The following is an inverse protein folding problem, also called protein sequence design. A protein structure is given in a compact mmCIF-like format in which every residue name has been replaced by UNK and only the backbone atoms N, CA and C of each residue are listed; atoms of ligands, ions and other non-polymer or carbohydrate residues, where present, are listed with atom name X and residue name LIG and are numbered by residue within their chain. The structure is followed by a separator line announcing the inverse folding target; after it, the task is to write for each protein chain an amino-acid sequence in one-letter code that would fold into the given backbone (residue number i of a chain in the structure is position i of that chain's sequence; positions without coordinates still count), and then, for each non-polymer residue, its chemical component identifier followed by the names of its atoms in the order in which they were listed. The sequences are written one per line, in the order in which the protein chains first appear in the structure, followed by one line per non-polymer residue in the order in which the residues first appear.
data_IF_940644088838
#
_entry.id   IF_940644088838
#
_cell.length_a   1.000
_cell.length_b   1.000
_cell.length_c   1.000
_cell.angle_alpha   90.00
_cell.angle_beta   90.00
_cell.angle_gamma   90.00
#
_symmetry.space_group_name_H-M   'P 1'
#
loop_
_entity.id
_entity.type
_entity.pdbx_description
1 polymer ?
#
# COMPACT_ATOMS: atom_id res chain seq x y z
N UNK A 1 9.05 21.34 -55.14
CA UNK A 1 10.42 22.65 -54.31
C UNK A 1 10.31 21.39 -52.87
N UNK A 2 10.88 20.52 -52.66
CA UNK A 2 10.54 19.67 -51.36
C UNK A 2 11.75 20.47 -50.11
N UNK A 3 10.63 21.42 -49.96
CA UNK A 3 11.16 21.94 -48.21
C UNK A 3 11.15 20.39 -47.25
N UNK A 4 12.93 19.90 -47.14
CA UNK A 4 13.36 19.83 -45.55
C UNK A 4 13.21 20.87 -44.51
N UNK A 5 12.55 19.84 -43.88
CA UNK A 5 12.22 20.79 -42.57
C UNK A 5 13.67 21.06 -42.06
N UNK A 6 13.82 22.26 -41.78
CA UNK A 6 15.54 22.31 -41.59
C UNK A 6 15.46 22.25 -39.98
N UNK A 7 15.85 20.65 -39.58
CA UNK A 7 16.44 19.91 -38.21
C UNK A 7 17.33 20.94 -37.86
N UNK A 8 17.19 21.49 -36.61
CA UNK A 8 18.76 22.01 -36.37
C UNK A 8 19.33 21.56 -35.87
N UNK A 9 20.81 21.74 -36.21
CA UNK A 9 22.67 21.32 -36.23
C UNK A 9 22.20 20.50 -34.54
N UNK A 10 22.57 19.82 -34.57
CA UNK A 10 23.22 18.99 -33.57
C UNK A 10 24.03 19.41 -32.66
N UNK A 11 23.83 20.10 -31.36
CA UNK A 11 24.66 21.02 -30.75
C UNK A 11 25.54 19.86 -29.59
N UNK A 12 26.94 19.76 -30.18
CA UNK A 12 27.93 18.74 -28.99
C UNK A 12 28.17 19.86 -27.82
N UNK A 13 27.45 19.51 -26.74
CA UNK A 13 28.19 19.45 -25.75
C UNK A 13 27.59 20.24 -24.61
N UNK A 14 25.69 20.02 -24.75
CA UNK A 14 24.54 20.27 -23.74
C UNK A 14 24.60 19.21 -22.47
N UNK A 15 24.68 19.42 -21.47
CA UNK A 15 23.91 18.64 -20.65
C UNK A 15 22.37 18.12 -20.53
N UNK A 16 22.79 16.96 -21.37
CA UNK A 16 21.31 16.30 -20.70
C UNK A 16 20.51 16.33 -19.97
N UNK A 17 19.60 17.21 -19.48
CA UNK A 17 18.60 17.27 -17.94
C UNK A 17 17.48 16.26 -18.53
N UNK A 18 17.00 15.48 -17.05
CA UNK A 18 16.26 14.49 -17.10
C UNK A 18 14.69 15.45 -17.24
N UNK A 19 13.75 14.75 -18.55
CA UNK A 19 12.07 15.29 -18.17
C UNK A 19 11.53 15.35 -16.69
N UNK A 20 11.37 16.38 -16.39
CA UNK A 20 10.79 16.97 -14.80
C UNK A 20 9.42 17.48 -16.04
N UNK A 21 8.25 16.88 -15.25
CA UNK A 21 6.98 17.86 -15.80
C UNK A 21 6.56 18.83 -14.80
N UNK A 22 6.03 19.57 -15.55
CA UNK A 22 5.47 21.22 -15.41
C UNK A 22 4.39 20.76 -14.61
N UNK A 23 3.07 20.31 -15.04
CA UNK A 23 1.59 20.06 -14.62
C UNK A 23 1.36 18.41 -14.53
N UNK A 24 0.47 18.49 -13.69
CA UNK A 24 -0.26 17.40 -13.69
C UNK A 24 -0.80 16.23 -14.93
N UNK A 25 -0.62 17.28 -15.91
CA UNK A 25 -1.51 16.60 -17.42
C UNK A 25 -0.15 16.12 -18.15
N UNK A 26 0.70 16.78 -17.61
CA UNK A 26 2.27 16.29 -18.02
C UNK A 26 2.62 15.14 -17.17
N UNK A 27 2.81 15.45 -15.82
CA UNK A 27 3.44 13.83 -15.13
C UNK A 27 2.46 13.14 -15.65
N UNK A 28 0.69 12.75 -15.52
CA UNK A 28 -0.35 12.04 -16.61
C UNK A 28 0.14 11.22 -17.14
N UNK A 29 0.47 12.24 -18.20
CA UNK A 29 1.28 11.38 -19.30
C UNK A 29 2.72 10.32 -19.48
N UNK A 30 3.43 11.00 -18.38
CA UNK A 30 4.96 10.39 -17.93
C UNK A 30 4.56 8.80 -17.48
N UNK A 31 3.39 9.20 -16.48
CA UNK A 31 3.06 7.80 -15.49
C UNK A 31 2.62 6.96 -17.01
N UNK A 32 1.73 7.33 -17.60
CA UNK A 32 1.00 6.69 -18.32
C UNK A 32 1.96 5.94 -19.45
N UNK A 33 2.89 6.38 -19.74
CA UNK A 33 4.22 6.30 -20.56
C UNK A 33 4.98 5.44 -19.70
N UNK A 34 5.09 5.05 -18.81
CA UNK A 34 5.49 4.32 -17.97
C UNK A 34 5.07 3.15 -17.66
N UNK A 35 4.28 2.78 -16.97
CA UNK A 35 3.11 1.89 -16.76
C UNK A 35 2.75 0.89 -18.10
N UNK A 36 2.37 2.19 -19.49
CA UNK A 36 2.45 0.95 -20.64
C UNK A 36 3.84 0.34 -21.35
N UNK A 37 4.82 0.85 -21.08
CA UNK A 37 5.93 0.09 -21.30
C UNK A 37 6.55 -0.40 -19.89
N UNK A 38 5.75 -1.48 -19.36
CA UNK A 38 6.25 -2.28 -18.20
C UNK A 38 7.15 -2.06 -17.41
N UNK A 39 7.37 -0.06 -16.96
CA UNK A 39 9.03 -0.10 -16.10
C UNK A 39 8.26 0.46 -15.14
N UNK A 40 7.22 0.41 -14.68
CA UNK A 40 6.83 0.82 -13.30
C UNK A 40 7.09 -0.41 -12.19
N UNK A 41 7.86 -0.41 -11.49
CA UNK A 41 7.99 -1.30 -10.47
C UNK A 41 6.72 -1.68 -9.93
N UNK A 42 6.47 -3.64 -9.81
CA UNK A 42 5.24 -4.25 -9.35
C UNK A 42 4.98 -4.03 -7.98
N UNK A 43 6.12 -3.85 -7.09
CA UNK A 43 5.18 -3.19 -5.77
C UNK A 43 4.61 -1.97 -5.79
N UNK A 44 4.47 -1.32 -6.59
CA UNK A 44 3.53 -0.04 -6.94
C UNK A 44 2.17 -0.31 -7.80
N UNK A 45 2.35 -0.82 -9.12
CA UNK A 45 1.19 -1.15 -9.97
C UNK A 45 0.40 -2.38 -9.74
N UNK A 46 1.30 -3.13 -8.79
CA UNK A 46 0.77 -4.90 -8.86
C UNK A 46 1.31 -5.74 -10.08
N UNK A 47 0.41 -6.70 -9.85
CA UNK A 47 0.20 -7.73 -11.15
C UNK A 47 -0.30 -7.73 -12.52
N UNK A 48 -0.04 -7.16 -13.52
CA UNK A 48 -0.95 -7.18 -14.59
C UNK A 48 -1.85 -8.31 -14.76
N UNK A 49 -3.04 -7.62 -15.34
CA UNK A 49 -4.04 -8.83 -15.54
C UNK A 49 -3.16 -9.71 -16.57
N UNK A 50 -4.31 -10.70 -16.33
CA UNK A 50 -3.68 -11.88 -17.68
C UNK A 50 -4.34 -11.55 -19.00
N UNK A 51 -3.49 -12.20 -19.85
CA UNK A 51 -3.56 -11.64 -21.47
C UNK A 51 -5.23 -11.75 -22.07
N UNK A 52 -5.85 -12.55 -21.63
CA UNK A 52 -7.56 -12.90 -21.90
C UNK A 52 -7.92 -12.04 -20.78
N UNK A 53 -7.64 -11.48 -20.19
CA UNK A 53 -8.59 -10.43 -19.03
C UNK A 53 -9.35 -9.63 -20.06
N UNK A 54 -10.72 -9.53 -19.49
CA UNK A 54 -11.87 -8.70 -20.29
C UNK A 54 -11.30 -6.70 -20.07
N UNK A 55 -11.26 -6.30 -21.18
CA UNK A 55 -10.86 -4.83 -21.50
C UNK A 55 -10.82 -3.65 -19.62
N UNK A 56 -12.06 -4.11 -19.47
CA UNK A 56 -12.33 -3.34 -17.97
C UNK A 56 -11.47 -3.83 -17.18
N UNK A 57 -10.73 -4.93 -16.79
CA UNK A 57 -9.71 -5.27 -15.76
C UNK A 57 -8.44 -4.65 -16.44
N UNK A 58 -8.30 -4.41 -17.74
CA UNK A 58 -6.72 -3.72 -18.35
C UNK A 58 -6.94 -2.16 -18.33
N UNK A 59 -7.99 -1.58 -18.13
CA UNK A 59 -8.52 -0.20 -18.24
C UNK A 59 -8.71 0.15 -16.38
N UNK A 60 -8.95 -0.83 -16.01
CA UNK A 60 -9.02 -0.56 -14.06
C UNK A 60 -7.34 -0.69 -13.60
N UNK A 61 -6.94 -1.66 -14.15
CA UNK A 61 -5.16 -1.92 -13.36
C UNK A 61 -4.40 -0.83 -14.56
N UNK A 62 -4.41 -0.38 -15.24
CA UNK A 62 -3.73 0.80 -15.75
C UNK A 62 -3.93 2.13 -15.44
N UNK A 63 -5.22 2.97 -15.11
CA UNK A 63 -5.73 3.85 -14.53
C UNK A 63 -5.09 3.86 -12.89
N UNK A 64 -5.56 2.86 -12.45
CA UNK A 64 -4.91 2.26 -10.71
C UNK A 64 -3.47 2.58 -10.87
N UNK A 65 -2.34 2.00 -11.73
CA UNK A 65 -1.20 2.09 -11.97
C UNK A 65 -0.60 3.92 -12.42
N UNK A 66 -1.36 4.13 -13.27
CA UNK A 66 -0.87 5.32 -13.51
C UNK A 66 -1.21 6.12 -12.53
N UNK A 67 -2.20 6.58 -11.41
CA UNK A 67 -2.11 7.29 -10.55
C UNK A 67 -1.22 7.03 -9.61
N UNK A 68 -1.06 5.54 -9.37
CA UNK A 68 0.18 5.15 -8.42
C UNK A 68 1.39 5.59 -9.16
N UNK A 69 1.95 5.19 -10.27
CA UNK A 69 3.16 6.22 -10.54
C UNK A 69 3.12 7.74 -10.77
N UNK A 70 2.11 8.46 -11.18
CA UNK A 70 1.87 10.07 -10.66
C UNK A 70 1.90 10.35 -9.79
N UNK A 71 1.62 9.78 -8.86
CA UNK A 71 1.49 10.28 -7.27
C UNK A 71 2.93 10.25 -6.23
N UNK A 72 3.78 9.00 -6.95
CA UNK A 72 5.37 8.82 -6.99
C UNK A 72 6.07 9.53 -7.01
N UNK A 73 5.28 10.28 -8.32
CA UNK A 73 6.54 11.44 -9.02
C UNK A 73 6.28 12.14 -8.47
N UNK A 74 4.77 13.01 -8.01
CA UNK A 74 4.94 14.18 -7.54
C UNK A 74 5.56 14.19 -6.07
N UNK A 75 5.56 13.54 -4.97
CA UNK A 75 6.08 13.17 -3.69
C UNK A 75 7.77 13.01 -4.09
N UNK A 76 8.40 12.34 -5.20
CA UNK A 76 9.78 12.53 -5.60
C UNK A 76 10.13 14.38 -5.61
N UNK A 77 9.30 14.71 -6.30
CA UNK A 77 9.27 16.09 -7.05
C UNK A 77 9.06 17.12 -5.50
N UNK A 78 8.40 16.92 -4.64
CA UNK A 78 8.38 17.50 -2.96
C UNK A 78 10.04 17.52 -2.33
N UNK A 79 10.53 16.24 -2.76
CA UNK A 79 11.71 15.84 -1.94
C UNK A 79 13.21 16.11 -3.61
N UNK A 80 12.63 16.81 -4.28
CA UNK A 80 13.81 17.30 -5.15
C UNK A 80 14.00 16.26 -6.39
N UNK A 81 13.11 14.98 -5.83
CA UNK A 81 13.86 13.73 -6.84
C UNK A 81 13.37 13.92 -8.40
N UNK A 82 14.32 13.85 -9.25
CA UNK A 82 13.92 13.33 -10.89
C UNK A 82 13.18 12.23 -10.75
N UNK A 83 11.75 12.35 -11.90
CA UNK A 83 10.96 11.20 -12.03
C UNK A 83 11.26 9.86 -11.86
N UNK A 84 12.27 9.77 -12.80
CA UNK A 84 13.12 7.90 -12.73
C UNK A 84 13.81 7.77 -11.45
N UNK A 85 14.26 8.79 -10.26
CA UNK A 85 15.02 8.66 -9.42
C UNK A 85 13.53 8.39 -8.17
N UNK A 86 12.60 8.96 -8.09
CA UNK A 86 11.33 9.18 -7.76
C UNK A 86 10.88 7.37 -7.29
N UNK A 87 10.75 7.21 -8.72
CA UNK A 87 10.24 5.50 -9.00
C UNK A 87 11.28 4.40 -8.03
N UNK A 88 12.11 4.53 -8.16
CA UNK A 88 13.23 3.70 -7.87
C UNK A 88 13.67 3.88 -6.72
N UNK A 89 12.99 5.12 -5.66
CA UNK A 89 13.42 5.54 -4.04
C UNK A 89 12.30 5.19 -3.33
N UNK A 90 10.91 5.17 -4.03
CA UNK A 90 9.87 5.38 -3.27
C UNK A 90 9.15 3.73 -3.00
N UNK A 91 8.00 3.78 -2.15
CA UNK A 91 7.69 2.39 -2.16
C UNK A 91 6.40 2.94 -1.54
N UNK A 92 4.69 2.15 -1.53
CA UNK A 92 3.62 2.60 -1.46
C UNK A 92 2.99 1.56 0.22
N UNK A 93 3.11 1.60 1.22
CA UNK A 93 2.69 1.16 2.13
C UNK A 93 1.15 1.76 2.74
N UNK A 94 0.53 1.03 2.93
CA UNK A 94 -0.90 1.18 3.62
C UNK A 94 -1.44 2.87 3.25
N UNK A 95 -0.73 3.02 1.51
CA UNK A 95 -1.65 4.13 1.09
C UNK A 95 -0.35 5.18 1.58
N UNK A 96 0.51 5.33 1.94
CA UNK A 96 1.56 6.05 1.89
C UNK A 96 2.90 5.86 1.44
N UNK A 97 2.87 6.97 0.61
CA UNK A 97 4.57 6.97 0.12
C UNK A 97 5.71 6.90 1.03
N UNK A 98 6.48 5.70 0.52
CA UNK A 98 7.54 5.79 1.64
C UNK A 98 8.86 5.24 1.25
N UNK A 99 10.27 5.99 1.61
CA UNK A 99 11.33 5.87 1.01
C UNK A 99 12.09 4.48 1.64
N UNK A 100 12.47 3.48 0.74
CA UNK A 100 13.79 2.92 0.67
C UNK A 100 14.81 3.43 2.12
N UNK A 101 15.36 2.34 2.47
CA UNK A 101 16.82 2.64 3.21
C UNK A 101 17.60 3.83 2.42
N UNK A 102 17.94 3.59 1.04
CA UNK A 102 19.00 4.25 0.06
C UNK A 102 17.99 5.72 -0.40
N UNK A 103 16.75 5.34 -0.83
CA UNK A 103 16.08 6.63 -0.64
C UNK A 103 16.38 7.62 0.21
N UNK A 104 16.28 7.57 1.41
CA UNK A 104 17.01 8.24 2.46
C UNK A 104 17.76 9.20 2.47
N UNK A 105 19.19 7.94 1.73
CA UNK A 105 20.42 8.65 2.22
C UNK A 105 20.34 9.48 0.61
N UNK A 106 19.69 8.82 -0.38
CA UNK A 106 20.10 9.44 -1.70
C UNK A 106 19.31 11.26 -1.60
N UNK A 107 18.34 11.22 -1.15
CA UNK A 107 17.68 12.82 -0.56
C UNK A 107 18.70 13.36 0.40
N UNK A 108 18.80 12.87 1.32
CA UNK A 108 19.89 13.69 2.55
C UNK A 108 20.86 14.04 1.73
N UNK A 109 22.08 13.34 1.21
CA UNK A 109 23.30 13.75 0.46
C UNK A 109 22.81 14.97 -0.78
N UNK A 110 21.82 14.41 -1.37
CA UNK A 110 21.80 15.49 -2.38
C UNK A 110 20.86 17.00 -1.97
N UNK A 111 20.23 17.10 -0.85
CA UNK A 111 20.20 18.36 0.01
C UNK A 111 20.99 19.25 0.28
N UNK A 112 22.44 18.73 -0.35
CA UNK A 112 23.52 19.28 0.57
C UNK A 112 24.18 20.14 2.06
N UNK A 113 22.48 19.30 2.68
CA UNK A 113 22.76 19.67 4.24
C UNK A 113 23.23 18.31 4.84
N UNK A 114 23.47 17.46 4.49
CA UNK A 114 24.90 16.57 5.16
C UNK A 114 26.09 16.19 5.04
N UNK A 115 26.82 17.18 5.64
CA UNK A 115 28.54 17.04 5.63
C UNK A 115 29.14 15.34 5.89
N UNK A 116 28.39 14.69 6.17
CA UNK A 116 28.60 13.17 6.57
C UNK A 116 27.67 12.69 6.70
N UNK A 117 27.47 11.25 6.16
CA UNK A 117 26.48 9.68 6.37
C UNK A 117 27.12 8.99 5.84
N UNK A 118 27.37 8.16 7.40
CA UNK A 118 28.12 7.04 7.37
C UNK A 118 27.48 6.00 7.98
N UNK A 119 27.50 5.01 7.67
CA UNK A 119 26.78 3.23 7.90
C UNK A 119 27.95 2.27 8.44
N UNK A 120 27.71 1.36 9.30
CA UNK A 120 28.18 0.26 9.63
C UNK A 120 27.52 -0.58 9.90
N UNK A 121 28.39 -1.70 10.26
CA UNK A 121 27.87 -3.02 10.58
C UNK A 121 29.01 -3.49 11.83
N UNK A 122 28.66 -3.48 12.79
CA UNK A 122 29.89 -4.27 14.21
C UNK A 122 28.96 -5.13 14.81
N UNK A 123 30.23 -6.48 14.84
CA UNK A 123 29.91 -7.75 15.69
C UNK A 123 30.12 -7.93 17.01
N UNK A 124 29.18 -8.44 17.95
CA UNK A 124 29.73 -8.26 19.07
C UNK A 124 30.84 -7.28 19.54
N UNK A 125 30.51 -6.24 19.35
CA UNK A 125 31.37 -4.87 19.84
C UNK A 125 31.28 -4.72 20.99
N UNK A 126 32.71 -4.56 21.33
CA UNK A 126 33.30 -4.05 22.93
C UNK A 126 32.27 -3.02 22.90
N UNK A 127 31.62 -2.37 24.38
CA UNK A 127 30.96 -1.06 24.53
C UNK A 127 31.53 -0.37 24.95
N UNK A 128 33.48 -0.26 24.56
CA UNK A 128 34.11 0.58 24.19
C UNK A 128 34.28 1.56 22.65
N UNK A 129 34.12 0.70 22.05
CA UNK A 129 33.83 0.56 20.45
C UNK A 129 32.56 1.38 20.08
N UNK A 130 31.38 1.03 21.26
CA UNK A 130 30.02 1.42 20.79
C UNK A 130 30.08 2.92 21.06
N UNK A 131 30.52 3.56 22.95
CA UNK A 131 31.02 4.87 22.83
C UNK A 131 31.62 5.63 22.27
N UNK A 132 32.82 5.11 21.34
CA UNK A 132 33.18 5.24 20.66
C UNK A 132 33.00 6.04 19.12
N UNK A 133 31.58 5.00 18.64
CA UNK A 133 30.74 5.89 17.47
C UNK A 133 30.51 6.33 17.90
N UNK A 134 29.78 7.19 19.40
CA UNK A 134 28.93 7.69 19.78
C UNK A 134 27.35 7.85 20.63
N UNK A 135 27.26 6.00 20.68
CA UNK A 135 26.04 5.93 21.33
C UNK A 135 26.21 6.20 22.85
N UNK A 136 25.15 6.59 23.38
CA UNK A 136 24.93 7.19 24.53
C UNK A 136 25.24 5.87 25.17
N UNK A 137 25.67 6.46 26.60
CA UNK A 137 26.47 5.54 27.86
C UNK A 137 25.12 4.63 28.45
N UNK A 138 24.17 5.16 28.48
CA UNK A 138 23.22 4.53 29.05
C UNK A 138 22.59 3.61 28.30
N UNK A 139 22.52 3.67 26.70
CA UNK A 139 22.12 2.60 25.92
C UNK A 139 23.17 1.78 25.98
N UNK A 140 24.44 1.58 25.73
CA UNK A 140 25.50 0.22 25.65
C UNK A 140 25.65 0.25 27.29
N UNK A 141 25.31 0.68 28.11
CA UNK A 141 25.26 -0.33 29.40
C UNK A 141 24.40 -1.22 29.27
N UNK A 142 23.32 -1.35 29.15
CA UNK A 142 22.36 -1.92 28.88
C UNK A 142 22.52 -2.95 27.77
N UNK A 143 23.26 -3.03 26.89
CA UNK A 143 23.69 -3.80 26.18
C UNK A 143 24.76 -5.07 26.47
N UNK A 144 24.56 -5.89 26.96
CA UNK A 144 24.73 -7.52 27.76
C UNK A 144 25.14 -8.52 27.12
N UNK A 145 23.87 -8.49 25.67
CA UNK A 145 24.06 -9.89 24.83
C UNK A 145 25.17 -9.62 23.96
N UNK A 146 25.12 -10.53 22.98
CA UNK A 146 26.00 -10.67 21.90
C UNK A 146 25.04 -9.92 20.89
N UNK A 147 23.13 -10.37 20.59
CA UNK A 147 22.71 -9.77 19.87
C UNK A 147 22.25 -8.04 20.36
N UNK A 148 22.40 -8.01 21.54
CA UNK A 148 22.32 -6.09 21.82
C UNK A 148 24.16 -5.39 21.16
N UNK A 149 24.58 -6.26 21.05
CA UNK A 149 26.22 -5.72 20.61
C UNK A 149 26.27 -6.13 19.25
N UNK A 150 25.79 -6.85 18.59
CA UNK A 150 25.36 -6.89 17.04
C UNK A 150 24.81 -5.95 16.42
N UNK A 151 24.88 -4.68 16.04
CA UNK A 151 24.30 -3.55 15.50
C UNK A 151 24.73 -3.39 14.17
N UNK A 152 23.85 -2.77 13.33
CA UNK A 152 23.98 -2.03 12.28
C UNK A 152 23.52 -0.67 12.79
N UNK A 153 25.14 0.50 11.73
CA UNK A 153 24.41 1.60 12.70
C UNK A 153 24.64 2.98 11.30
N UNK A 154 23.76 3.50 12.03
CA UNK A 154 24.11 5.58 11.48
C UNK A 154 24.92 6.76 11.76
N UNK A 155 25.44 6.93 11.42
CA UNK A 155 25.96 8.23 11.78
C UNK A 155 25.78 9.63 10.92
N UNK A 156 25.34 10.85 11.03
CA UNK A 156 25.03 11.54 10.42
C UNK A 156 25.44 13.03 11.27
N UNK A 157 26.02 13.88 10.44
CA UNK A 157 26.43 15.13 10.76
C UNK A 157 25.80 16.14 9.73
N UNK A 158 25.10 17.02 10.19
CA UNK A 158 24.76 18.77 9.49
C UNK A 158 25.53 19.16 9.20
N UNK A 159 25.72 20.04 7.94
CA UNK A 159 26.40 21.17 7.46
C UNK A 159 26.14 22.35 8.06
N UNK A 160 24.76 22.83 7.83
CA UNK A 160 24.38 23.73 8.57
C UNK A 160 24.28 24.27 10.06
N UNK A 161 23.72 22.97 10.65
CA UNK A 161 24.04 23.24 12.20
C UNK A 161 25.32 22.62 12.71
N UNK A 162 25.85 21.49 12.08
CA UNK A 162 26.35 20.86 13.48
C UNK A 162 26.34 20.21 13.54
N UNK A 163 25.20 19.52 14.12
CA UNK A 163 23.99 18.62 14.82
C UNK A 163 24.98 17.51 14.35
N UNK A 164 24.94 16.05 15.21
CA UNK A 164 25.44 15.07 14.80
C UNK A 164 24.25 13.89 15.32
N UNK A 165 23.83 13.52 14.90
CA UNK A 165 22.99 11.74 15.17
C UNK A 165 23.64 10.76 15.00
N UNK A 166 23.91 9.86 15.78
CA UNK A 166 24.42 8.20 15.64
C UNK A 166 23.23 7.57 16.40
N UNK A 167 22.64 6.87 15.39
CA UNK A 167 21.49 5.81 16.11
C UNK A 167 21.90 4.71 15.78
N UNK A 168 21.75 2.92 16.14
CA UNK A 168 21.93 1.90 15.95
C UNK A 168 20.84 1.04 16.12
N UNK A 169 20.94 0.06 14.93
CA UNK A 169 19.68 -1.15 15.18
C UNK A 169 20.29 -2.48 15.55
N UNK A 170 19.87 -3.57 16.04
CA UNK A 170 20.39 -4.65 16.95
C UNK A 170 20.05 -5.65 16.51
N UNK A 171 20.36 -6.78 16.53
CA UNK A 171 19.70 -7.97 16.49
C UNK A 171 18.28 -8.15 17.74
N UNK A 172 18.53 -7.69 18.61
CA UNK A 172 17.87 -7.54 19.73
C UNK A 172 16.87 -6.89 19.12
N UNK A 173 16.73 -5.93 18.84
CA UNK A 173 15.81 -5.19 18.02
C UNK A 173 15.13 -5.87 17.30
N UNK A 174 15.73 -6.19 15.70
CA UNK A 174 15.16 -7.03 14.78
C UNK A 174 14.13 -8.11 15.02
N UNK A 175 14.40 -8.95 16.28
CA UNK A 175 14.08 -9.67 16.73
C UNK A 175 12.74 -9.41 17.63
N UNK A 176 13.02 -8.62 18.13
CA UNK A 176 11.89 -7.82 19.23
C UNK A 176 10.70 -7.61 17.92
N UNK A 177 11.08 -6.80 16.63
CA UNK A 177 10.58 -6.23 15.57
C UNK A 177 9.50 -7.57 15.06
N UNK A 178 10.48 -8.86 15.06
CA UNK A 178 9.77 -9.85 14.04
C UNK A 178 9.89 -9.96 12.74
N UNK A 179 11.41 -9.36 12.88
CA UNK A 179 11.99 -9.50 11.61
C UNK A 179 13.47 -10.00 10.73
N UNK A 180 13.79 -10.94 12.18
CA UNK A 180 15.03 -11.88 12.16
C UNK A 180 14.30 -13.30 12.17
N UNK A 181 14.60 -13.52 11.27
CA UNK A 181 14.36 -14.95 10.82
C UNK A 181 15.82 -15.79 9.92
N UNK A 182 16.27 -16.56 10.67
CA UNK A 182 17.24 -17.38 10.67
C UNK A 182 16.55 -19.37 9.94
N UNK A 183 15.49 -19.23 9.16
CA UNK A 183 15.28 -20.54 8.96
C UNK A 183 15.54 -20.38 7.28
N UNK A 184 15.89 -21.17 6.85
CA UNK A 184 16.70 -21.90 5.72
C UNK A 184 15.54 -21.71 4.92
N UNK A 185 14.01 -22.03 5.59
CA UNK A 185 12.66 -21.92 4.45
C UNK A 185 11.91 -21.76 5.40
N UNK A 186 10.72 -21.18 4.35
CA UNK A 186 9.59 -20.17 4.93
C UNK A 186 8.52 -20.80 4.36
N UNK A 187 7.02 -21.30 5.32
CA UNK A 187 5.73 -21.39 4.29
C UNK A 187 5.43 -20.58 3.54
N UNK A 188 5.28 -20.97 2.03
CA UNK A 188 5.09 -20.29 1.11
C UNK A 188 4.17 -20.87 0.04
N UNK A 189 2.93 -19.94 -1.13
CA UNK A 189 2.36 -20.76 -2.26
C UNK A 189 3.23 -20.79 -3.28
N UNK A 190 3.08 -22.44 -3.56
CA UNK A 190 3.58 -22.69 -4.42
C UNK A 190 2.86 -23.70 -5.55
N UNK A 191 3.36 -23.25 -7.13
CA UNK A 191 2.36 -23.98 -7.96
C UNK A 191 2.91 -24.92 -8.67
N UNK A 192 1.86 -26.27 -8.06
CA UNK A 192 1.60 -27.77 -8.07
C UNK A 192 0.61 -28.03 -8.83
N UNK A 193 0.69 -28.69 -9.79
CA UNK A 193 -0.76 -29.59 -10.89
C UNK A 193 -1.78 -28.30 -10.69
N UNK A 194 -1.58 -27.34 -11.63
CA UNK A 194 -2.40 -26.51 -11.37
C UNK A 194 -2.98 -25.56 -10.58
N UNK A 195 -2.60 -25.50 -9.19
CA UNK A 195 -3.04 -25.58 -7.80
C UNK A 195 -2.15 -24.71 -7.05
N UNK A 196 -2.62 -23.58 -5.82
CA UNK A 196 -1.35 -22.81 -4.83
C UNK A 196 -1.70 -23.95 -4.12
N UNK A 197 -0.30 -24.98 -4.00
CA UNK A 197 -0.48 -25.40 -2.61
C UNK A 197 0.75 -24.55 -1.82
N UNK A 198 0.47 -24.68 -0.23
CA UNK A 198 1.24 -24.23 0.98
C UNK A 198 2.14 -25.46 0.52
N UNK A 199 4.19 -24.85 0.99
CA UNK A 199 5.01 -26.01 0.39
C UNK A 199 5.94 -24.77 1.28
N UNK A 200 7.32 -26.01 1.72
CA UNK A 200 8.29 -25.05 2.24
C UNK A 200 9.14 -24.96 0.65
N UNK A 201 9.54 -23.38 1.35
CA UNK A 201 10.09 -22.36 0.15
C UNK A 201 11.01 -22.07 0.72
N UNK A 202 12.06 -21.82 -0.37
CA UNK A 202 13.50 -20.83 0.83
C UNK A 202 12.69 -19.82 1.31
N UNK A 203 13.84 -19.77 2.21
CA UNK A 203 13.47 -18.15 3.10
C UNK A 203 14.38 -16.88 1.84
N UNK A 204 13.41 -16.54 1.29
CA UNK A 204 13.80 -15.21 -0.03
C UNK A 204 13.77 -13.78 1.09
N UNK A 205 13.30 -13.48 2.35
CA UNK A 205 13.19 -12.72 2.95
C UNK A 205 14.55 -11.69 3.23
N UNK A 206 14.68 -10.21 2.67
CA UNK A 206 15.98 -9.27 2.39
C UNK A 206 16.17 -9.47 4.20
N UNK A 207 15.96 -10.26 5.39
CA UNK A 207 16.28 -10.01 6.67
C UNK A 207 16.92 -11.22 6.85
N UNK A 208 16.49 -12.24 5.89
CA UNK A 208 17.10 -13.65 6.02
C UNK A 208 18.44 -13.84 5.35
N UNK A 209 18.30 -12.98 4.11
CA UNK A 209 19.10 -12.50 3.07
C UNK A 209 20.42 -11.64 3.19
N UNK A 210 20.14 -10.49 3.49
CA UNK A 210 21.28 -9.69 3.80
C UNK A 210 20.76 -8.76 4.91
N UNK A 211 21.22 -9.89 6.35
CA UNK A 211 20.33 -9.07 7.83
C UNK A 211 21.57 -8.08 8.03
N UNK A 212 22.87 -7.92 7.88
CA UNK A 212 23.78 -6.57 8.26
C UNK A 212 23.75 -5.36 6.90
N UNK A 213 22.54 -5.28 5.95
CA UNK A 213 22.31 -4.13 4.92
C UNK A 213 20.86 -3.88 5.52
N UNK A 214 20.27 -4.75 6.17
CA UNK A 214 18.75 -4.13 6.51
C UNK A 214 19.01 -3.88 8.22
N UNK A 215 20.08 -3.89 8.98
CA UNK A 215 20.46 -3.22 9.87
C UNK A 215 20.90 -2.29 10.08
N UNK A 216 21.96 -1.37 8.78
CA UNK A 216 21.80 -0.16 8.31
C UNK A 216 20.89 0.42 8.35
N UNK A 217 20.23 -0.03 7.33
CA UNK A 217 18.91 0.79 6.64
C UNK A 217 18.40 0.82 7.87
N UNK A 218 17.45 0.26 9.02
CA UNK A 218 16.72 0.80 10.43
C UNK A 218 17.73 1.70 10.60
N UNK A 219 18.59 1.90 10.94
CA UNK A 219 19.37 2.83 11.53
C UNK A 219 19.59 4.08 10.99
N UNK A 220 19.59 3.77 9.71
CA UNK A 220 19.70 5.14 8.91
C UNK A 220 18.11 5.50 8.46
N UNK A 221 17.27 4.81 8.42
CA UNK A 221 16.00 5.35 8.90
C UNK A 221 15.27 6.16 10.12
N UNK A 222 16.07 5.90 11.58
CA UNK A 222 16.01 6.54 13.05
C UNK A 222 16.99 7.62 13.12
N UNK A 223 17.63 7.63 11.83
CA UNK A 223 18.97 8.83 12.20
C UNK A 223 18.81 10.02 11.37
N UNK A 224 18.36 9.45 10.44
CA UNK A 224 18.14 10.57 9.42
C UNK A 224 17.04 11.11 9.15
N UNK A 225 15.45 10.51 9.69
CA UNK A 225 14.25 10.91 9.74
C UNK A 225 14.32 12.19 11.03
N UNK A 226 15.30 12.02 12.03
CA UNK A 226 14.89 12.56 12.57
C UNK A 226 16.16 14.11 12.79
N UNK A 227 17.13 13.28 12.38
CA UNK A 227 18.58 14.74 11.94
C UNK A 227 17.61 15.31 11.14
N UNK A 228 17.26 15.23 9.86
CA UNK A 228 17.03 15.86 8.60
C UNK A 228 15.63 15.79 7.92
N UNK A 229 14.67 15.82 8.99
CA UNK A 229 13.35 15.63 9.12
C UNK A 229 12.06 17.14 7.94
N UNK A 230 13.12 18.06 8.21
CA UNK A 230 13.19 18.88 7.58
C UNK A 230 13.32 19.01 5.81
N UNK A 231 14.53 17.81 5.72
CA UNK A 231 14.97 18.04 4.36
C UNK A 231 13.98 16.45 3.93
N UNK A 232 13.48 15.46 4.65
CA UNK A 232 12.92 14.36 3.93
C UNK A 232 10.85 14.70 4.27
N UNK A 233 10.59 16.29 4.54
CA UNK A 233 9.37 16.69 4.80
C UNK A 233 8.34 15.63 5.26
N UNK A 234 8.85 14.77 5.93
CA UNK A 234 7.79 13.78 7.32
C UNK A 234 7.85 12.15 6.12
N UNK A 235 8.53 12.41 5.23
CA UNK A 235 8.24 10.96 4.33
C UNK A 235 8.97 10.24 4.84
N UNK A 236 8.30 8.76 5.37
CA UNK A 236 9.02 7.74 6.65
C UNK A 236 9.60 7.11 5.27
N UNK A 237 10.37 5.95 6.23
CA UNK A 237 11.19 4.25 6.12
C UNK A 237 10.03 3.85 5.74
N UNK A 238 10.67 2.39 4.39
CA UNK A 238 9.68 1.43 4.14
C UNK A 238 9.53 0.60 5.71
N UNK A 239 10.10 0.94 6.93
CA UNK A 239 9.79 -0.20 7.93
C UNK A 239 8.60 0.15 9.05
N UNK A 240 9.29 1.75 9.08
CA UNK A 240 8.04 2.39 9.92
C UNK A 240 6.75 2.29 9.62
N UNK A 241 6.92 2.51 8.28
CA UNK A 241 5.55 2.80 7.08
C UNK A 241 4.97 1.51 7.39
N UNK A 242 5.59 -0.41 7.10
CA UNK A 242 4.67 -1.28 7.24
C UNK A 242 4.66 -1.47 8.84
N UNK A 243 5.08 -0.69 10.05
CA UNK A 243 4.86 -0.68 11.37
C UNK A 243 3.30 -0.42 11.38
N UNK A 244 3.57 0.55 11.22
CA UNK A 244 2.41 1.37 11.58
C UNK A 244 0.59 1.19 10.56
N UNK A 245 1.77 0.81 9.34
CA UNK A 245 0.19 -0.03 8.08
C UNK A 245 -0.15 -1.24 8.73
N UNK A 246 -0.09 -1.69 9.96
CA UNK A 246 -0.26 -2.75 10.62
C UNK A 246 -0.07 -4.16 10.00
N UNK A 247 0.81 -3.95 8.75
CA UNK A 247 1.43 -5.23 7.85
C UNK A 247 2.64 -5.74 9.04
N UNK A 248 2.25 -6.09 10.09
CA UNK A 248 3.24 -6.77 11.17
C UNK A 248 3.90 -8.45 9.93
N UNK A 249 4.94 -8.14 10.04
CA UNK A 249 5.42 -9.61 9.01
C UNK A 249 4.88 -10.63 10.03
N UNK A 250 3.47 -11.26 9.51
CA UNK A 250 3.15 -12.40 9.91
C UNK A 250 4.70 -14.13 10.13
N UNK A 251 5.07 -13.64 10.52
CA UNK A 251 5.70 -15.16 11.64
C UNK A 251 4.67 -16.36 11.80
N UNK A 252 3.83 -16.47 11.42
CA UNK A 252 3.45 -18.11 12.22
C UNK A 252 4.63 -18.53 12.97
N UNK A 253 4.28 -18.32 14.59
CA UNK A 253 4.79 -19.46 15.16
C UNK A 253 3.32 -18.92 15.80
N UNK A 254 2.45 -19.96 16.47
CA UNK A 254 1.14 -20.05 17.48
C UNK A 254 0.96 -18.93 18.69
N UNK A 255 1.37 -17.98 18.62
CA UNK A 255 0.44 -17.25 19.82
C UNK A 255 -0.08 -15.93 19.07
N UNK A 256 -1.62 -15.40 19.59
CA UNK A 256 -2.27 -14.33 19.32
C UNK A 256 -1.57 -13.20 19.64
N UNK A 257 -0.86 -12.65 18.94
CA UNK A 257 -0.75 -10.96 18.98
C UNK A 257 -1.70 -10.11 19.19
N UNK A 258 -1.45 -9.21 20.66
CA UNK A 258 -1.90 -8.60 21.15
C UNK A 258 -2.99 -7.20 20.32
N UNK A 259 -4.00 -7.31 19.95
CA UNK A 259 -4.65 -6.59 18.84
C UNK A 259 -4.55 -4.96 19.62
N UNK A 260 -3.37 -3.88 19.23
CA UNK A 260 -3.68 -2.37 19.45
C UNK A 260 -4.40 -1.79 18.28
N UNK A 261 -5.38 -1.58 18.75
CA UNK A 261 -6.08 -0.28 18.11
C UNK A 261 -6.31 0.73 18.71
N UNK A 262 -5.12 1.83 18.06
CA UNK A 262 -5.54 2.67 18.46
C UNK A 262 -6.36 3.80 17.84
N UNK A 263 -7.46 4.07 18.29
CA UNK A 263 -8.59 5.28 17.48
C UNK A 263 -7.95 6.61 17.83
N UNK A 264 -7.21 7.18 16.71
CA UNK A 264 -7.30 8.62 17.44
C UNK A 264 -8.89 9.36 17.66
N UNK A 265 -8.50 10.29 19.11
CA UNK A 265 -9.45 11.14 19.71
C UNK A 265 -10.26 11.67 18.02
N UNK A 266 -11.38 12.07 18.08
CA UNK A 266 -12.63 12.64 17.33
C UNK A 266 -12.04 14.30 17.45
N UNK A 267 -11.75 14.73 16.26
CA UNK A 267 -12.12 16.19 15.90
C UNK A 267 -13.05 17.07 16.39
N UNK A 268 -12.39 18.60 17.37
CA UNK A 268 -13.24 19.49 17.95
C UNK A 268 -14.33 19.67 16.82
N UNK A 269 -15.72 20.09 17.29
CA UNK A 269 -16.88 20.30 16.02
C UNK A 269 -15.88 22.37 15.64
N UNK A 270 -16.41 22.29 14.52
CA UNK A 270 -15.59 23.54 13.42
C UNK A 270 -17.44 24.38 13.75
N UNK A 271 -16.46 25.58 13.98
CA UNK A 271 -17.61 26.71 14.13
C UNK A 271 -18.15 27.02 12.59
N UNK A 272 -19.58 27.53 12.69
CA UNK A 272 -20.16 27.86 11.10
C UNK A 272 -20.07 28.84 10.16
N UNK A 273 -19.79 28.32 9.46
CA UNK A 273 -19.45 29.54 8.13
C UNK A 273 -20.84 29.77 7.59
N UNK A 274 -21.04 31.13 8.54
CA UNK A 274 -22.15 32.18 7.91
C UNK A 274 -21.38 33.70 7.40
N UNK A 275 -20.78 33.39 6.71
CA UNK A 275 -20.51 34.80 5.41
C UNK A 275 -18.74 34.65 4.39
N UNK A 276 -19.15 33.90 3.71
CA UNK A 276 -18.61 34.27 2.45
C UNK A 276 -19.57 34.17 0.90
N UNK A 277 -19.08 35.02 0.16
CA UNK A 277 -19.48 35.26 -1.18
C UNK A 277 -19.22 34.66 -2.03
N UNK A 278 -20.74 34.31 -2.77
CA UNK A 278 -20.27 33.25 -4.01
C UNK A 278 -19.14 33.46 -5.11
N UNK A 279 -18.62 32.59 -5.07
CA UNK A 279 -17.55 32.71 -6.63
C UNK A 279 -18.52 32.30 -7.62
N UNK A 280 -17.77 33.00 -8.82
CA UNK A 280 -18.74 32.69 -9.90
C UNK A 280 -18.36 31.38 -10.61
N UNK A 281 -19.85 31.11 -11.52
CA UNK A 281 -19.77 29.42 -11.60
C UNK A 281 -18.86 29.09 -13.05
N UNK A 282 -17.94 28.71 -13.30
CA UNK A 282 -17.31 28.08 -13.88
C UNK A 282 -17.63 26.64 -14.26
N UNK A 283 -18.28 25.76 -14.96
CA UNK A 283 -19.38 24.84 -15.01
C UNK A 283 -17.58 24.01 -15.65
N UNK A 284 -17.67 22.85 -14.20
CA UNK A 284 -17.89 21.79 -14.32
C UNK A 284 -18.82 21.03 -13.38
N UNK A 285 -19.68 20.64 -13.84
CA UNK A 285 -20.43 19.88 -13.00
C UNK A 285 -20.93 19.04 -13.86
N UNK A 286 -20.82 17.61 -13.83
CA UNK A 286 -21.39 16.25 -13.78
C UNK A 286 -20.72 15.18 -13.42
N UNK A 287 -20.86 14.47 -12.34
CA UNK A 287 -20.45 12.89 -11.81
C UNK A 287 -19.30 12.86 -11.07
N UNK A 288 -20.01 13.33 -10.04
CA UNK A 288 -19.66 12.64 -8.52
C UNK A 288 -20.56 12.44 -7.60
N UNK A 289 -21.09 11.50 -7.31
CA UNK A 289 -22.11 11.26 -6.53
C UNK A 289 -21.14 9.32 -5.77
N UNK A 290 -20.73 9.75 -4.78
CA UNK A 290 -20.19 8.44 -4.26
C UNK A 290 -18.81 7.90 -3.86
N UNK A 291 -18.07 9.01 -3.33
CA UNK A 291 -16.95 8.77 -2.59
C UNK A 291 -17.24 7.91 -1.42
N UNK A 292 -17.08 6.77 -0.67
CA UNK A 292 -17.01 6.10 0.36
C UNK A 292 -15.59 5.70 0.56
N UNK A 293 -15.14 6.22 1.81
CA UNK A 293 -13.64 5.54 2.29
C UNK A 293 -13.34 4.23 2.59
N UNK A 294 -12.16 3.87 2.23
CA UNK A 294 -11.59 3.16 3.12
C UNK A 294 -11.25 1.33 2.49
N UNK A 295 -10.28 0.79 2.60
CA UNK A 295 -9.75 -0.18 2.56
C UNK A 295 -10.03 -1.96 1.93
N UNK A 296 -9.71 -1.96 0.86
CA UNK A 296 -9.96 -3.25 0.55
C UNK A 296 -8.40 -4.29 0.68
N UNK A 297 -8.57 -4.76 2.32
CA UNK A 297 -7.73 -6.03 2.44
C UNK A 297 -8.09 -6.98 1.74
N UNK A 298 -6.80 -7.32 0.84
CA UNK A 298 -7.13 -8.67 0.50
C UNK A 298 -7.98 -9.95 1.19
N UNK A 299 -8.26 -10.12 1.16
CA UNK A 299 -9.42 -10.83 1.60
C UNK A 299 -9.32 -12.29 0.73
N UNK A 300 -8.69 -13.53 1.46
CA UNK A 300 -8.50 -15.17 1.14
C UNK A 300 -10.19 -15.29 1.04
N UNK A 301 -10.08 -16.36 -0.05
CA UNK A 301 -11.69 -16.85 0.11
C UNK A 301 -11.91 -17.60 1.07
N UNK A 302 -12.16 -17.03 2.35
CA UNK A 302 -13.11 -17.94 2.80
C UNK A 302 -14.41 -17.86 2.48
N UNK A 303 -15.16 -18.67 2.47
CA UNK A 303 -17.01 -18.95 1.41
C UNK A 303 -17.54 -17.40 2.30
N UNK A 304 -17.30 -16.66 1.19
CA UNK A 304 -18.41 -15.19 1.14
C UNK A 304 -19.58 -15.55 2.68
N UNK A 305 -19.38 -15.21 3.70
CA UNK A 305 -20.63 -15.02 4.22
C UNK A 305 -21.85 -15.17 3.30
N UNK A 306 -22.66 -15.67 3.53
CA UNK A 306 -24.00 -15.34 2.52
C UNK A 306 -24.61 -13.88 2.89
N UNK A 307 -24.80 -13.04 1.64
CA UNK A 307 -25.73 -11.79 1.49
C UNK A 307 -27.14 -11.71 1.82
N UNK A 308 -28.13 -12.13 2.67
CA UNK A 308 -28.77 -11.98 3.42
C UNK A 308 -29.99 -11.27 2.37
N UNK A 309 -29.13 -10.02 2.54
CA UNK A 309 -29.99 -8.50 2.53
C UNK A 309 -29.98 -8.86 0.54
N UNK A 310 -28.70 -8.53 -0.27
CA UNK A 310 -28.68 -8.80 -1.31
C UNK A 310 -29.30 -9.96 -1.97
N UNK A 311 -29.23 -10.92 -1.19
CA UNK A 311 -30.67 -12.52 -2.34
C UNK A 311 -31.89 -12.07 -1.92
N UNK A 312 -32.19 -11.26 -0.61
CA UNK A 312 -33.73 -11.27 -0.56
C UNK A 312 -34.42 -9.63 -1.74
N UNK A 313 -33.30 -8.91 -1.58
CA UNK A 313 -33.35 -7.90 -2.74
C UNK A 313 -33.79 -7.98 -4.16
N UNK A 314 -32.70 -9.24 -4.89
CA UNK A 314 -32.69 -9.57 -6.37
C UNK A 314 -34.19 -10.79 -6.35
N UNK A 315 -34.07 -11.54 -5.37
CA UNK A 315 -35.23 -12.09 -5.34
C UNK A 315 -36.52 -11.42 -5.51
N UNK A 316 -36.72 -10.47 -4.86
CA UNK A 316 -38.10 -9.57 -4.87
C UNK A 316 -38.17 -8.97 -6.11
N UNK A 317 -37.03 -8.47 -6.71
CA UNK A 317 -36.66 -7.85 -7.90
C UNK A 317 -37.48 -8.88 -8.90
N UNK A 318 -36.75 -10.01 -8.95
CA UNK A 318 -37.03 -10.66 -10.10
C UNK A 318 -38.83 -11.59 -9.92
N UNK A 319 -39.08 -11.97 -8.74
CA UNK A 319 -40.89 -11.80 -8.66
C UNK A 319 -41.58 -11.09 -9.28
N UNK A 320 -40.79 -9.40 -8.48
CA UNK A 320 -42.20 -8.64 -9.59
C UNK A 320 -41.88 -8.50 -11.04
N UNK A 321 -40.96 -9.12 -11.65
CA UNK A 321 -41.00 -9.41 -13.11
C UNK A 321 -41.80 -10.43 -13.70
N UNK A 322 -42.33 -11.50 -12.65
CA UNK A 322 -43.26 -12.95 -13.25
C UNK A 322 -44.44 -12.13 -13.63
N UNK A 323 -44.80 -12.64 -14.52
CA UNK A 323 -46.47 -12.15 -15.14
C UNK A 323 -47.15 -13.26 -14.77
N UNK A 324 -46.85 -14.53 -14.74
CA UNK A 324 -47.93 -15.98 -14.41
C UNK A 324 -47.58 -16.51 -13.42
N UNK A 325 -47.99 -17.54 -12.70
CA UNK A 325 -47.85 -18.43 -11.69
C UNK A 325 -46.66 -19.49 -12.05
N UNK A 326 -46.30 -19.64 -13.03
CA UNK A 326 -45.92 -20.73 -13.80
C UNK A 326 -44.11 -20.16 -13.77
N UNK A 327 -44.46 -18.69 -13.89
CA UNK A 327 -42.86 -17.92 -13.77
C UNK A 327 -42.66 -17.63 -12.80
N UNK A 328 -43.25 -17.46 -11.82
CA UNK A 328 -42.84 -17.61 -10.46
C UNK A 328 -42.51 -18.45 -9.56
N UNK A 329 -42.98 -20.05 -9.84
CA UNK A 329 -42.48 -21.05 -9.79
C UNK A 329 -41.32 -21.54 -10.74
N UNK A 330 -40.56 -20.78 -12.35
CA UNK A 330 -39.53 -20.98 -12.31
C UNK A 330 -38.45 -20.39 -11.73
N UNK A 331 -38.80 -18.90 -11.14
CA UNK A 331 -38.33 -18.09 -10.27
C UNK A 331 -37.39 -18.88 -9.35
N UNK A 332 -38.73 -19.44 -8.23
CA UNK A 332 -38.23 -20.58 -6.82
C UNK A 332 -37.05 -21.34 -6.96
N UNK A 333 -37.13 -21.98 -8.38
CA UNK A 333 -36.64 -22.85 -8.68
C UNK A 333 -35.02 -22.44 -8.92
N UNK A 334 -34.84 -21.53 -9.74
CA UNK A 334 -33.51 -21.14 -10.29
C UNK A 334 -32.84 -20.05 -8.91
N UNK A 335 -33.63 -19.80 -8.04
CA UNK A 335 -33.14 -19.35 -6.96
C UNK A 335 -32.42 -20.13 -5.87
N UNK A 336 -32.76 -21.26 -6.19
CA UNK A 336 -32.94 -22.65 -5.11
C UNK A 336 -33.17 -22.37 -4.13
N UNK A 337 -34.05 -21.43 -3.61
CA UNK A 337 -34.34 -21.52 -2.22
C UNK A 337 -34.88 -23.00 -1.08
N UNK A 338 -34.76 -23.94 -1.67
CA UNK A 338 -35.22 -24.82 -0.93
C UNK A 338 -33.55 -25.50 -0.66
N UNK A 339 -32.58 -25.80 -1.41
CA UNK A 339 -31.23 -25.99 -0.92
C UNK A 339 -30.32 -24.97 0.07
N UNK A 340 -30.44 -23.66 -0.11
CA UNK A 340 -30.29 -22.28 -0.19
C UNK A 340 -30.73 -22.46 1.43
N UNK A 341 -31.94 -22.34 1.73
CA UNK A 341 -32.08 -22.70 2.72
C UNK A 341 -32.62 -23.46 4.33
N UNK A 342 -31.81 -24.91 3.67
CA UNK A 342 -32.28 -25.94 4.04
C UNK A 342 -32.08 -25.74 5.66
N UNK A 343 -30.99 -25.05 6.40
CA UNK A 343 -30.95 -24.86 7.46
C UNK A 343 -31.26 -23.51 8.20
N UNK A 344 -32.17 -22.89 7.77
CA UNK A 344 -32.70 -21.25 7.89
C UNK A 344 -33.73 -21.25 7.95
N UNK A 345 -35.04 -21.59 9.13
CA UNK A 345 -36.22 -21.72 8.64
C UNK A 345 -36.47 -20.37 8.66
N UNK A 346 -35.86 -19.46 9.51
CA UNK A 346 -36.69 -17.71 9.57
C UNK A 346 -36.40 -17.65 8.27
N UNK A 347 -35.43 -17.61 7.22
CA UNK A 347 -35.44 -16.73 5.91
C UNK A 347 -36.19 -17.54 5.25
N UNK A 348 -36.54 -18.80 5.20
CA UNK A 348 -37.03 -19.82 4.33
C UNK A 348 -38.84 -19.37 4.57
N UNK A 349 -38.84 -19.08 5.83
CA UNK A 349 -40.23 -18.43 6.06
C UNK A 349 -40.75 -17.00 5.51
N UNK A 350 -39.51 -16.22 5.41
CA UNK A 350 -39.74 -14.70 4.72
C UNK A 350 -39.81 -14.85 2.83
N UNK A 351 -38.85 -16.41 2.59
CA UNK A 351 -38.97 -16.28 0.99
C UNK A 351 -40.26 -17.00 0.48
N UNK A 352 -40.97 -17.72 1.68
CA UNK A 352 -42.44 -17.92 1.27
C UNK A 352 -43.40 -17.05 1.41
N UNK A 353 -43.30 -16.04 2.36
CA UNK A 353 -44.19 -15.24 2.18
C UNK A 353 -44.23 -14.37 1.20
N UNK A 354 -43.01 -13.76 0.82
CA UNK A 354 -42.65 -13.31 -0.18
C UNK A 354 -43.04 -13.64 -1.57
N UNK A 355 -43.03 -15.04 -1.76
CA UNK A 355 -43.44 -15.59 -2.94
C UNK A 355 -45.45 -15.59 -2.82
N UNK A 356 -45.44 -15.89 -1.84
CA UNK A 356 -47.47 -16.08 -1.71
C UNK A 356 -47.58 -14.46 -1.98
N UNK A 357 -46.76 -13.69 -1.66
CA UNK A 357 -47.48 -12.11 -1.96
C UNK A 357 -47.51 -11.69 -3.41
N UNK A 358 -46.83 -12.27 -3.99
CA UNK A 358 -46.55 -12.08 -5.57
C UNK A 358 -47.53 -13.15 -6.23
N UNK A 359 -48.05 -14.68 -5.87
CA UNK A 359 -49.17 -15.60 -6.13
C UNK A 359 -50.55 -14.64 -6.12
N UNK A 360 -50.56 -13.66 -4.85
CA UNK A 360 -51.89 -13.40 -4.37
C UNK A 360 -52.48 -12.05 -5.34
N UNK A 361 -50.90 -11.68 -6.06
CA UNK A 361 -51.55 -10.38 -6.63
C UNK A 361 -51.45 -10.86 -8.69
N UNK A 362 -51.42 -12.13 -8.28
CA UNK A 362 -51.48 -12.87 -9.82
C UNK A 362 -52.48 -13.10 -9.67
N UNK A 363 -53.39 -13.14 -8.91
CA UNK A 363 -54.92 -14.31 -8.58
C UNK A 363 -56.08 -13.16 -8.81
N UNK A 364 -57.06 -13.26 -9.91
CA UNK A 364 -57.99 -12.37 -10.33
C UNK A 364 -58.55 -12.38 -9.07
N UNK A 365 -59.40 -10.98 -8.79
CA UNK A 365 -60.02 -10.50 -7.50
C UNK A 365 -61.48 -11.67 -7.38
N UNK A 366 -61.67 -12.54 -6.55
CA UNK A 366 -63.09 -13.13 -6.62
C UNK A 366 -63.75 -12.55 -6.29
N UNK A 367 -64.55 -12.90 -7.59
CA UNK A 367 -66.10 -11.93 -7.41
C UNK A 367 -66.92 -12.21 -6.19
N UNK A 368 -67.19 -11.73 -5.36
CA UNK A 368 -68.00 -11.19 -4.16
C UNK A 368 -69.07 -10.64 -4.71
#
# INVERSE_FOLDING_TARGET
MNERAQVPALMVGGAISAIIPQSIEETWRLATMIVEAGLAPQALVGREPAEDAGDDAWKRWGKKGTSAVAIVIMSGAELGLPPMVALRSFTVIGGKPALYGDGLINVVRKSGRAKSVELGYLRDARKEALLNLGLHKDVVAQMNTVDERTIGWCKAVRSDTGEMKVEAYSVADAKQAGLWDERPTRRGKVWKNNQHVWDDVPNDSSWFRHPKRMKQWRAAGFCLRELFGDVLGGVRDEFEAREIAGDLIEHHDDEPAPRARLTPPSPPPVPSLDAVDPIPENGFDKDVEGMHDGAEAAEEEQPAAFDYGKFFEDFQIALQGAKSTAAVEEIWTEFDVEAQFHDDESSRQLADKIKARRLAALAPPSAG
#
